data_IF_791957592308
#
_entry.id   IF_791957592308
#
_cell.length_a   1.000
_cell.length_b   1.000
_cell.length_c   1.000
_cell.angle_alpha   90.00
_cell.angle_beta   90.00
_cell.angle_gamma   90.00
#
_symmetry.space_group_name_H-M   'P 1'
#
loop_
_entity.id
_entity.type
_entity.pdbx_description
1 polymer ?
#
# COMPACT_ATOMS: atom_id res chain seq x y z
N UNK A 1 -5.45 35.87 -32.19
CA UNK A 1 -5.12 35.41 -31.16
C UNK A 1 -6.22 34.13 -29.92
N UNK A 2 -6.11 33.36 -30.63
CA UNK A 2 -6.64 31.83 -30.15
C UNK A 2 -6.45 31.69 -28.78
N UNK A 3 -7.41 31.05 -27.83
CA UNK A 3 -7.29 30.53 -26.61
C UNK A 3 -7.03 29.28 -27.31
N UNK A 4 -6.58 28.31 -26.93
CA UNK A 4 -6.09 26.80 -27.11
C UNK A 4 -7.15 26.56 -25.51
N UNK A 5 -8.37 26.09 -25.21
CA UNK A 5 -9.11 25.41 -24.02
C UNK A 5 -8.60 24.33 -23.94
N UNK A 6 -7.36 23.84 -22.84
CA UNK A 6 -6.86 22.41 -23.09
C UNK A 6 -7.98 21.56 -22.05
N UNK A 7 -9.04 20.35 -23.08
CA UNK A 7 -9.89 19.52 -21.85
C UNK A 7 -8.97 18.55 -21.36
N UNK A 8 -9.10 18.45 -20.12
CA UNK A 8 -9.17 17.65 -19.77
C UNK A 8 -9.94 16.45 -19.53
N UNK A 9 -9.74 15.59 -20.03
CA UNK A 9 -10.73 14.28 -19.66
C UNK A 9 -10.39 13.89 -18.55
N UNK A 10 -10.63 13.75 -17.52
CA UNK A 10 -10.27 13.02 -16.44
C UNK A 10 -11.72 11.87 -16.56
N UNK A 11 -10.91 10.52 -16.65
CA UNK A 11 -11.93 9.69 -16.46
C UNK A 11 -11.83 8.96 -15.26
N UNK A 12 -12.98 9.91 -15.19
CA UNK A 12 -13.66 9.08 -13.62
C UNK A 12 -14.42 7.71 -14.12
N UNK A 13 -14.33 6.53 -13.14
CA UNK A 13 -14.50 5.50 -13.34
C UNK A 13 -16.44 5.75 -12.13
N UNK A 14 -17.07 5.90 -12.79
CA UNK A 14 -18.52 5.70 -12.32
C UNK A 14 -19.45 4.35 -12.24
N UNK A 15 -18.98 3.81 -11.43
CA UNK A 15 -19.75 2.80 -11.16
C UNK A 15 -20.63 2.98 -10.13
N UNK A 16 -21.83 3.44 -10.16
CA UNK A 16 -22.72 3.94 -9.38
C UNK A 16 -23.74 5.16 -9.82
N UNK A 17 -23.67 5.64 -10.84
CA UNK A 17 -24.24 6.36 -11.18
C UNK A 17 -25.16 6.33 -12.86
N UNK A 18 -26.51 6.55 -11.97
CA UNK A 18 -27.65 6.81 -13.17
C UNK A 18 -27.44 6.92 -14.77
N UNK A 19 -27.82 5.99 -15.56
CA UNK A 19 -27.47 5.78 -16.82
C UNK A 19 -28.32 7.21 -18.03
N UNK A 20 -28.53 8.05 -17.16
CA UNK A 20 -29.70 8.61 -18.23
C UNK A 20 -29.17 10.31 -18.18
N UNK A 21 -27.90 10.59 -17.41
CA UNK A 21 -27.44 12.26 -17.22
C UNK A 21 -26.61 12.20 -18.40
N UNK A 22 -26.16 12.77 -19.28
CA UNK A 22 -25.52 13.79 -20.43
C UNK A 22 -23.94 14.22 -19.67
N UNK A 23 -22.54 13.73 -19.95
CA UNK A 23 -21.65 13.86 -19.53
C UNK A 23 -21.81 15.78 -19.31
N UNK A 24 -22.09 16.53 -19.93
CA UNK A 24 -22.19 18.04 -19.59
C UNK A 24 -23.05 18.67 -18.40
N UNK A 25 -24.19 18.14 -18.36
CA UNK A 25 -24.63 17.93 -17.01
C UNK A 25 -24.12 17.53 -15.98
N UNK A 26 -23.46 16.82 -16.05
CA UNK A 26 -22.57 16.30 -14.67
C UNK A 26 -21.56 17.41 -13.87
N UNK A 27 -21.24 17.91 -15.28
CA UNK A 27 -19.62 18.97 -15.36
C UNK A 27 -20.86 19.98 -14.40
N UNK A 28 -22.12 20.68 -15.27
CA UNK A 28 -22.50 22.31 -14.74
C UNK A 28 -22.94 22.25 -13.12
N UNK A 29 -23.18 20.47 -12.82
CA UNK A 29 -23.38 19.97 -10.93
C UNK A 29 -22.74 20.64 -10.97
N UNK A 30 -21.67 20.22 -10.36
CA UNK A 30 -20.56 20.70 -9.92
C UNK A 30 -20.08 21.97 -9.89
N UNK A 31 -20.15 22.76 -11.25
CA UNK A 31 -19.51 23.92 -11.42
C UNK A 31 -20.58 24.82 -10.73
N UNK A 32 -21.74 24.60 -10.54
CA UNK A 32 -23.07 25.37 -10.13
C UNK A 32 -23.44 25.16 -8.68
N UNK A 33 -22.39 24.55 -7.83
CA UNK A 33 -22.58 24.32 -6.50
C UNK A 33 -23.86 23.36 -5.95
N UNK A 34 -25.07 22.72 -7.09
CA UNK A 34 -26.28 22.46 -6.81
C UNK A 34 -25.84 21.17 -6.77
N UNK A 35 -24.69 20.37 -6.25
CA UNK A 35 -24.41 18.82 -6.03
C UNK A 35 -24.10 19.10 -4.81
N UNK A 36 -25.12 18.29 -3.59
CA UNK A 36 -24.39 17.86 -2.09
C UNK A 36 -23.24 16.88 -2.51
N UNK A 37 -22.33 16.80 -2.07
CA UNK A 37 -20.94 16.60 -1.92
C UNK A 37 -21.86 15.06 -1.17
N UNK A 38 -21.28 13.67 -1.51
CA UNK A 38 -21.68 13.01 -0.86
C UNK A 38 -21.35 12.50 -0.27
N UNK A 39 -21.72 12.13 1.23
CA UNK A 39 -21.09 11.72 2.08
C UNK A 39 -19.80 10.94 1.62
N UNK A 40 -18.65 10.80 2.17
CA UNK A 40 -17.71 10.10 1.90
C UNK A 40 -18.03 8.56 2.26
N UNK A 41 -18.58 7.54 1.07
CA UNK A 41 -18.96 6.98 1.21
C UNK A 41 -18.09 5.64 1.53
N UNK A 42 -18.21 5.17 2.60
CA UNK A 42 -17.34 4.34 3.02
C UNK A 42 -17.30 2.97 2.31
N UNK A 43 -15.92 3.21 1.62
CA UNK A 43 -15.55 2.30 0.94
C UNK A 43 -16.32 0.61 1.23
N UNK A 44 -17.29 -0.02 0.33
CA UNK A 44 -17.57 -1.09 0.81
C UNK A 44 -16.13 -1.56 1.05
N UNK A 45 -15.83 -2.64 2.27
CA UNK A 45 -14.49 -3.63 2.32
C UNK A 45 -15.30 -4.59 1.04
N UNK A 46 -13.85 -4.74 0.03
CA UNK A 46 -13.90 -5.51 -1.33
C UNK A 46 -13.47 -6.57 -0.90
N UNK A 47 -14.49 -7.73 -1.52
CA UNK A 47 -13.78 -8.94 -1.26
C UNK A 47 -13.04 -9.41 -1.35
N UNK A 48 -12.46 -8.47 -2.22
CA UNK A 48 -10.27 -8.84 -2.63
C UNK A 48 -9.67 -8.33 -1.33
N UNK A 49 -10.27 -7.38 -0.36
CA UNK A 49 -9.38 -7.02 0.63
C UNK A 49 -9.64 -7.94 1.92
N UNK A 50 -10.47 -9.30 1.86
CA UNK A 50 -9.90 -10.14 2.51
C UNK A 50 -9.35 -11.66 2.54
N UNK A 51 -8.98 -11.29 0.94
CA UNK A 51 -8.11 -11.78 0.80
C UNK A 51 -6.54 -11.53 0.51
N UNK A 52 -6.41 -10.22 0.29
CA UNK A 52 -4.97 -9.60 0.34
C UNK A 52 -4.62 -9.44 1.65
N UNK A 53 -4.98 -9.49 3.44
CA UNK A 53 -4.92 -9.57 4.49
C UNK A 53 -4.65 -11.21 4.92
N UNK A 54 -5.11 -12.37 4.31
CA UNK A 54 -4.62 -13.27 4.65
C UNK A 54 -3.24 -13.87 3.51
N UNK A 55 -3.49 -13.06 2.47
CA UNK A 55 -1.79 -13.63 1.80
C UNK A 55 -0.86 -12.79 2.40
N UNK A 56 -1.13 -11.67 2.85
CA UNK A 56 0.20 -10.73 3.37
C UNK A 56 0.62 -11.82 4.89
N UNK A 57 -0.75 -11.92 5.93
CA UNK A 57 -0.45 -13.03 7.15
C UNK A 57 0.46 -14.42 6.54
N UNK A 58 0.50 -14.58 5.36
CA UNK A 58 0.79 -16.24 4.51
C UNK A 58 2.50 -15.41 4.49
N UNK A 59 2.33 -14.12 3.87
CA UNK A 59 3.92 -13.91 3.85
C UNK A 59 4.61 -13.33 4.33
N UNK A 60 4.23 -13.11 5.39
CA UNK A 60 5.16 -12.70 6.62
C UNK A 60 5.36 -13.66 7.60
N UNK A 61 4.43 -14.38 7.57
CA UNK A 61 4.44 -15.59 8.73
C UNK A 61 4.31 -16.54 8.80
N UNK A 62 4.25 -16.81 7.54
CA UNK A 62 3.48 -18.21 7.19
C UNK A 62 2.08 -18.61 7.85
N UNK A 63 1.34 -17.21 7.98
CA UNK A 63 0.07 -17.34 8.86
C UNK A 63 -0.56 -17.66 10.23
N UNK A 64 1.64 -17.09 10.99
CA UNK A 64 1.57 -18.40 12.33
C UNK A 64 1.40 -16.81 13.31
N UNK A 65 0.46 -16.95 14.23
CA UNK A 65 0.13 -15.76 14.93
C UNK A 65 1.02 -15.15 16.06
N UNK A 66 1.74 -16.47 16.41
CA UNK A 66 3.16 -16.20 17.70
C UNK A 66 4.36 -16.09 16.59
N UNK A 67 4.27 -16.00 15.79
CA UNK A 67 5.56 -15.42 15.08
C UNK A 67 6.07 -14.61 15.47
N UNK A 68 7.81 -14.40 15.36
CA UNK A 68 8.46 -14.04 16.64
C UNK A 68 10.08 -13.75 15.47
N UNK A 69 10.12 -12.40 14.97
CA UNK A 69 11.39 -12.27 13.90
C UNK A 69 12.92 -12.14 14.79
N UNK A 70 13.81 -13.40 14.42
CA UNK A 70 15.16 -12.74 15.79
C UNK A 70 15.94 -11.92 14.96
N UNK A 71 15.81 -11.34 14.58
CA UNK A 71 16.51 -10.22 14.46
C UNK A 71 16.06 -8.65 14.32
N UNK A 72 14.60 -8.75 15.31
CA UNK A 72 13.94 -7.23 15.11
C UNK A 72 13.00 -7.63 16.44
N UNK A 73 12.05 -6.68 16.69
CA UNK A 73 11.16 -6.27 17.76
C UNK A 73 9.73 -7.04 16.89
N UNK A 74 9.63 -7.73 15.48
CA UNK A 74 8.63 -7.67 14.69
C UNK A 74 7.52 -9.14 14.81
N UNK A 75 6.43 -8.69 15.51
CA UNK A 75 5.81 -10.18 16.53
C UNK A 75 4.30 -10.23 14.78
N UNK A 76 3.69 -11.21 15.47
CA UNK A 76 2.53 -11.65 15.21
C UNK A 76 2.22 -11.77 13.54
N UNK A 77 0.83 -12.32 13.03
CA UNK A 77 1.03 -12.54 12.08
C UNK A 77 1.34 -11.41 10.90
N UNK A 78 0.95 -10.42 11.17
CA UNK A 78 1.88 -9.30 10.16
C UNK A 78 3.12 -8.48 10.01
N UNK A 79 3.56 -9.14 11.20
CA UNK A 79 5.45 -9.01 11.92
C UNK A 79 5.19 -7.60 11.72
N UNK A 80 4.71 -7.02 12.85
CA UNK A 80 4.34 -5.50 12.90
C UNK A 80 5.76 -5.38 14.09
N UNK A 81 6.54 -4.30 13.85
CA UNK A 81 7.60 -3.80 14.81
C UNK A 81 6.69 -2.98 15.78
N UNK A 82 7.78 -2.74 16.94
CA UNK A 82 6.92 -2.09 18.25
C UNK A 82 6.90 -0.72 18.11
N UNK A 83 7.73 -0.39 17.09
CA UNK A 83 7.78 1.24 16.94
C UNK A 83 6.14 1.63 15.95
N UNK A 84 6.51 0.59 14.84
CA UNK A 84 5.02 0.67 14.13
C UNK A 84 3.70 0.28 14.59
N UNK A 85 3.75 -0.42 15.48
CA UNK A 85 2.77 -0.79 16.16
C UNK A 85 2.27 0.54 16.95
N UNK A 86 2.88 0.93 17.92
CA UNK A 86 2.37 2.25 18.85
C UNK A 86 2.10 3.70 17.79
N UNK A 87 2.72 3.47 16.71
CA UNK A 87 2.27 4.91 16.13
C UNK A 87 1.15 4.42 15.52
N UNK A 88 0.58 3.03 14.89
CA UNK A 88 -0.66 2.78 14.60
C UNK A 88 -1.71 2.86 15.06
N UNK A 89 -1.28 2.42 16.38
CA UNK A 89 -2.32 1.90 17.78
C UNK A 89 -2.74 3.59 18.16
N UNK A 90 -2.10 4.09 18.42
CA UNK A 90 -2.18 5.63 18.89
C UNK A 90 -3.21 6.44 17.91
N UNK A 91 -2.76 6.07 16.67
CA UNK A 91 -3.54 6.95 14.96
C UNK A 91 -4.62 6.59 15.13
N UNK A 92 -5.23 5.71 15.80
CA UNK A 92 -6.70 4.94 15.77
C UNK A 92 -7.16 5.26 16.87
N UNK A 93 -6.59 6.11 17.88
CA UNK A 93 -7.08 5.88 19.10
C UNK A 93 -7.22 4.73 20.11
N UNK A 94 -6.68 3.92 19.31
CA UNK A 94 -6.29 2.65 20.23
C UNK A 94 -6.07 2.51 21.40
N UNK A 95 -5.65 1.89 22.51
CA UNK A 95 -4.77 1.43 23.79
C UNK A 95 -4.73 -0.29 23.45
N UNK A 96 -4.17 -0.48 22.73
CA UNK A 96 -3.44 -1.73 22.30
C UNK A 96 -2.58 -2.04 22.81
N UNK A 97 -1.75 -3.16 24.12
CA UNK A 97 -0.67 -3.43 24.30
C UNK A 97 0.28 -3.98 23.01
N UNK A 98 1.58 -3.84 23.34
CA UNK A 98 2.22 -4.70 22.64
C UNK A 98 2.14 -6.26 22.06
N UNK A 99 1.96 -7.28 23.15
CA UNK A 99 1.37 -8.28 22.78
C UNK A 99 0.11 -8.68 21.93
N UNK A 100 -0.83 -7.49 22.08
CA UNK A 100 -1.84 -7.81 21.37
C UNK A 100 -1.61 -7.91 19.81
N UNK A 101 -0.29 -7.45 19.05
CA UNK A 101 0.15 -8.09 17.73
C UNK A 101 0.09 -9.53 17.64
N UNK A 102 -0.36 -10.33 18.40
CA UNK A 102 -0.11 -11.97 18.71
C UNK A 102 -1.72 -12.44 18.28
N UNK A 103 -2.72 -11.13 18.90
CA UNK A 103 -4.15 -11.06 18.89
C UNK A 103 -4.30 -10.82 17.29
N UNK A 104 -4.96 -12.19 16.31
CA UNK A 104 -5.15 -11.71 15.00
C UNK A 104 -6.03 -10.99 14.58
N UNK A 105 -7.24 -10.91 15.49
CA UNK A 105 -8.11 -10.12 15.18
C UNK A 105 -8.05 -8.47 15.36
N UNK A 106 -7.40 -7.98 16.43
CA UNK A 106 -7.00 -6.79 16.92
C UNK A 106 -5.91 -6.57 15.74
N UNK A 107 -4.70 -7.44 15.63
CA UNK A 107 -3.50 -7.38 14.28
C UNK A 107 -4.12 -7.22 12.90
N UNK A 108 -5.22 -7.69 12.87
CA UNK A 108 -6.02 -7.05 11.58
C UNK A 108 -6.49 -5.53 11.41
N UNK A 109 -6.96 -5.59 12.43
CA UNK A 109 -7.49 -3.95 12.72
C UNK A 109 -6.59 -2.93 12.31
N UNK A 110 -5.22 -3.28 12.61
CA UNK A 110 -4.42 -2.40 12.98
C UNK A 110 -3.50 -2.59 11.49
N UNK A 111 -3.45 -3.62 10.80
CA UNK A 111 -2.90 -3.96 9.27
C UNK A 111 -3.56 -3.25 8.38
N UNK A 112 -4.99 -3.52 8.56
CA UNK A 112 -6.08 -2.66 7.61
C UNK A 112 -5.77 -0.82 7.58
N UNK A 113 -5.55 -0.33 9.32
CA UNK A 113 -5.69 0.90 9.38
C UNK A 113 -4.36 1.39 8.21
N UNK A 114 -3.10 1.25 8.23
CA UNK A 114 -1.79 1.20 8.04
C UNK A 114 -1.70 1.00 6.53
N UNK A 115 -2.71 0.14 5.95
CA UNK A 115 -2.34 -0.51 4.47
C UNK A 115 -3.30 0.51 4.17
N UNK A 116 -4.14 1.41 4.19
CA UNK A 116 -5.30 2.45 3.87
C UNK A 116 -4.88 3.84 3.98
N UNK A 117 -3.54 3.81 5.09
CA UNK A 117 -2.41 5.21 4.73
C UNK A 117 -1.70 4.87 3.68
N UNK A 118 -1.06 3.65 3.63
CA UNK A 118 -0.41 3.44 2.85
C UNK A 118 -0.50 3.86 1.36
N UNK A 119 -1.86 3.09 0.72
CA UNK A 119 -2.85 3.41 -0.26
C UNK A 119 -2.92 4.75 -0.47
N UNK A 120 -3.36 5.79 0.31
CA UNK A 120 -3.77 7.28 0.40
C UNK A 120 -2.44 7.33 -0.05
N UNK A 121 -1.09 7.43 0.49
CA UNK A 121 -0.03 7.74 0.27
C UNK A 121 0.73 7.66 -0.94
N UNK A 122 0.52 6.07 -1.61
CA UNK A 122 0.67 6.03 -2.60
C UNK A 122 0.24 6.88 -4.12
N UNK A 123 -0.80 6.78 -3.99
CA UNK A 123 -2.30 6.96 -4.50
C UNK A 123 -1.18 8.38 -5.09
N UNK A 124 -1.68 9.02 -4.14
CA UNK A 124 -1.33 10.26 -4.42
C UNK A 124 0.16 10.58 -4.67
N UNK A 125 1.10 10.08 -4.35
CA UNK A 125 2.71 10.17 -4.84
C UNK A 125 2.79 9.86 -6.66
N UNK A 126 1.76 8.48 -6.76
CA UNK A 126 2.20 7.65 -8.17
C UNK A 126 1.25 8.38 -9.43
N UNK A 127 0.29 9.27 -8.65
CA UNK A 127 -0.83 9.64 -9.36
C UNK A 127 -1.48 8.30 -10.28
N UNK A 128 -1.96 6.97 -9.76
CA UNK A 128 -2.70 5.68 -10.21
C UNK A 128 -3.30 4.85 -9.21
N UNK A 129 -4.07 4.41 -9.63
CA UNK A 129 -4.20 3.15 -8.85
C UNK A 129 -3.18 2.06 -8.12
N UNK A 130 -3.05 1.83 -6.97
CA UNK A 130 -2.22 0.96 -6.71
C UNK A 130 -2.60 -0.55 -5.98
N UNK A 131 -2.18 -1.35 -6.68
CA UNK A 131 -2.29 -2.81 -6.43
C UNK A 131 -1.60 -3.52 -5.12
N UNK A 132 -2.27 -4.55 -5.38
CA UNK A 132 -1.50 -5.57 -3.90
C UNK A 132 0.12 -5.59 -3.56
N UNK A 133 0.44 -5.48 -4.91
CA UNK A 133 2.48 -5.34 -4.76
C UNK A 133 2.87 -4.40 -4.32
N UNK A 134 2.22 -3.45 -4.90
CA UNK A 134 2.38 -1.89 -4.26
C UNK A 134 1.95 -1.83 -3.01
N UNK A 135 0.84 -2.32 -2.28
CA UNK A 135 0.96 -1.91 -1.25
C UNK A 135 1.70 -3.20 0.06
N UNK A 136 1.78 -4.22 -0.62
CA UNK A 136 3.09 -5.01 0.19
C UNK A 136 4.45 -4.56 0.03
N UNK A 137 4.69 -3.75 -1.21
CA UNK A 137 5.95 -2.70 -1.09
C UNK A 137 5.94 -1.71 0.42
N UNK A 138 5.12 -1.03 0.59
CA UNK A 138 4.79 0.00 1.35
C UNK A 138 5.11 -0.80 2.55
N UNK A 139 4.13 -2.00 3.00
CA UNK A 139 4.57 -2.50 3.93
C UNK A 139 5.47 -3.14 4.51
N UNK A 140 6.63 -3.91 3.57
CA UNK A 140 7.61 -3.86 3.36
C UNK A 140 9.04 -2.98 3.55
N UNK A 141 8.95 -1.45 3.11
CA UNK A 141 9.50 -0.97 3.11
C UNK A 141 9.24 0.53 3.48
N UNK A 142 7.88 0.59 4.09
CA UNK A 142 7.59 2.10 4.36
C UNK A 142 7.12 2.74 3.21
N UNK A 143 5.84 4.03 3.29
CA UNK A 143 6.27 4.65 2.11
C UNK A 143 6.63 5.26 1.53
N UNK A 144 7.25 5.92 1.66
CA UNK A 144 8.60 6.56 1.33
C UNK A 144 9.63 5.63 0.36
N UNK A 145 10.31 4.92 0.82
CA UNK A 145 10.92 3.15 0.34
C UNK A 145 10.18 3.29 -0.35
N UNK A 146 8.63 2.39 -0.47
CA UNK A 146 8.25 1.89 -1.82
C UNK A 146 7.83 2.94 -2.72
N UNK A 147 7.62 4.12 -2.64
CA UNK A 147 7.54 5.25 -3.77
C UNK A 147 8.47 5.44 -4.27
N UNK A 148 9.52 5.70 -3.97
CA UNK A 148 10.88 5.04 -4.43
C UNK A 148 11.36 3.96 -5.51
N UNK A 149 11.17 2.96 -4.84
CA UNK A 149 10.89 2.09 -5.59
C UNK A 149 10.08 2.07 -6.81
N UNK A 150 9.32 2.58 -6.93
CA UNK A 150 7.79 2.37 -7.64
C UNK A 150 7.70 3.16 -8.69
N UNK A 151 8.75 4.14 -8.67
CA UNK A 151 8.73 5.45 -8.92
C UNK A 151 10.29 5.45 -10.09
N UNK A 152 10.99 4.54 -9.71
CA UNK A 152 12.41 4.79 -10.29
C UNK A 152 12.27 3.77 -11.71
N UNK A 153 13.18 3.57 -12.32
CA UNK A 153 13.32 3.27 -13.83
C UNK A 153 13.64 1.26 -13.74
N UNK A 154 12.93 0.48 -14.16
CA UNK A 154 12.81 -0.91 -14.11
C UNK A 154 14.21 -1.88 -13.67
N UNK A 155 15.34 -0.98 -14.67
CA UNK A 155 16.74 -1.09 -14.85
C UNK A 155 17.34 -0.73 -13.88
N UNK A 156 16.98 0.04 -13.40
CA UNK A 156 18.20 0.98 -12.20
C UNK A 156 18.16 -0.43 -10.71
N UNK A 157 19.46 -0.77 -10.84
CA UNK A 157 19.72 -1.56 -8.97
C UNK A 157 19.05 -0.71 -8.01
N UNK A 158 18.64 -1.65 -6.95
CA UNK A 158 18.33 -1.22 -5.93
C UNK A 158 19.19 -0.51 -5.36
N UNK A 159 20.45 -0.70 -4.58
CA UNK A 159 21.50 -0.01 -4.13
C UNK A 159 21.00 1.74 -4.12
N UNK A 160 20.91 1.78 -5.71
CA UNK A 160 20.60 3.39 -6.36
C UNK A 160 19.55 4.11 -5.75
N UNK A 161 18.28 3.09 -5.31
CA UNK A 161 16.89 3.62 -5.22
C UNK A 161 16.40 3.24 -3.66
N UNK A 162 16.94 2.55 -2.56
CA UNK A 162 16.27 2.04 -1.77
C UNK A 162 17.68 2.16 -0.62
N UNK A 163 17.25 2.93 0.44
CA UNK A 163 18.07 3.53 2.14
C UNK A 163 18.74 2.01 2.12
N UNK A 164 20.35 2.47 2.45
CA UNK A 164 21.52 1.05 3.47
C UNK A 164 20.85 0.30 4.46
N UNK A 165 20.03 1.31 5.15
CA UNK A 165 19.46 0.56 6.05
C UNK A 165 18.48 -0.78 5.63
N UNK A 166 17.73 -0.43 5.03
CA UNK A 166 17.06 -1.51 4.69
C UNK A 166 17.65 -2.80 3.80
N UNK A 167 18.23 -2.47 2.73
CA UNK A 167 19.10 -2.70 1.70
C UNK A 167 20.16 -4.17 2.44
N UNK A 168 20.74 -3.49 4.25
CA UNK A 168 21.17 -4.37 5.07
C UNK A 168 20.64 -5.40 5.61
N UNK A 169 19.39 -4.39 6.65
CA UNK A 169 18.17 -5.38 7.12
C UNK A 169 17.64 -6.76 6.17
N UNK A 170 17.65 -6.55 4.33
CA UNK A 170 16.85 -7.30 3.81
C UNK A 170 18.20 -7.71 2.78
N UNK A 171 18.91 -8.43 2.69
CA UNK A 171 20.14 -8.12 1.71
C UNK A 171 19.15 -9.73 0.83
N UNK A 172 18.91 -10.95 1.28
CA UNK A 172 17.97 -12.09 0.66
C UNK A 172 17.28 -11.60 -0.48
N UNK A 173 16.30 -10.65 -0.26
CA UNK A 173 15.56 -9.72 -1.46
C UNK A 173 16.24 -8.72 -2.40
N UNK A 174 17.14 -8.13 -1.70
CA UNK A 174 17.91 -6.77 -2.80
C UNK A 174 19.17 -7.58 -3.41
N UNK A 175 19.85 -8.61 -2.91
CA UNK A 175 20.97 -8.97 -3.89
C UNK A 175 20.58 -10.42 -4.37
N UNK A 176 21.10 -10.78 -5.57
CA UNK A 176 21.08 -12.19 -5.85
C UNK A 176 22.01 -12.80 -5.21
N UNK A 177 21.60 -14.22 -4.80
CA UNK A 177 22.03 -15.14 -3.63
C UNK A 177 23.44 -15.64 -4.11
N UNK A 178 23.61 -15.67 -5.61
CA UNK A 178 24.75 -16.31 -6.09
C UNK A 178 25.91 -15.39 -6.66
N UNK A 179 25.33 -14.69 -7.57
CA UNK A 179 26.64 -13.56 -7.64
C UNK A 179 26.53 -12.38 -6.82
N UNK A 180 25.86 -12.37 -5.49
CA UNK A 180 25.88 -11.16 -4.35
C UNK A 180 25.44 -9.60 -5.22
N UNK A 181 25.32 -9.58 -6.19
CA UNK A 181 25.23 -8.33 -6.86
C UNK A 181 23.82 -7.65 -6.62
N UNK A 182 24.05 -6.70 -6.37
CA UNK A 182 22.24 -5.95 -6.28
C UNK A 182 21.41 -6.00 -7.25
N UNK A 183 20.21 -6.55 -7.12
CA UNK A 183 18.90 -6.75 -8.37
C UNK A 183 18.53 -5.48 -8.40
N UNK A 184 18.36 -5.30 -10.02
CA UNK A 184 17.17 -4.62 -10.47
C UNK A 184 16.07 -4.12 -9.80
N UNK A 185 15.33 -2.94 -9.90
CA UNK A 185 14.06 -2.62 -9.39
C UNK A 185 12.88 -3.51 -10.06
N UNK A 186 13.16 -3.50 -11.01
CA UNK A 186 12.16 -5.24 -11.81
C UNK A 186 12.41 -6.06 -11.25
N UNK A 187 13.42 -6.91 -10.89
CA UNK A 187 13.36 -8.19 -9.94
C UNK A 187 13.27 -8.18 -8.38
N UNK A 188 13.11 -6.75 -8.20
CA UNK A 188 13.03 -6.61 -6.88
C UNK A 188 11.25 -6.47 -6.64
N UNK A 189 10.77 -6.13 -7.48
CA UNK A 189 9.07 -5.95 -7.82
C UNK A 189 8.64 -7.36 -8.03
N UNK A 190 9.15 -7.91 -9.05
CA UNK A 190 9.17 -9.42 -9.20
C UNK A 190 8.76 -10.40 -7.68
N UNK A 191 10.00 -10.27 -6.94
CA UNK A 191 10.51 -10.82 -6.13
C UNK A 191 9.13 -10.26 -5.01
N UNK A 192 8.35 -9.38 -4.66
CA UNK A 192 7.73 -9.06 -3.72
C UNK A 192 6.11 -9.13 -4.31
N UNK A 193 6.09 -8.97 -5.71
CA UNK A 193 4.76 -9.87 -6.80
C UNK A 193 4.65 -11.62 -5.98
N UNK A 194 5.81 -12.11 -6.12
CA UNK A 194 5.94 -13.87 -5.98
C UNK A 194 5.20 -13.85 -4.45
N UNK A 195 5.43 -12.79 -3.04
CA UNK A 195 5.95 -13.06 -2.24
C UNK A 195 4.08 -12.60 -1.82
N UNK A 196 3.59 -11.44 -2.13
CA UNK A 196 2.40 -11.39 -1.71
C UNK A 196 1.31 -12.49 -2.59
N UNK A 197 1.76 -13.24 -3.14
CA UNK A 197 0.67 -14.40 -4.19
C UNK A 197 -0.22 -14.07 -5.34
N UNK A 198 0.69 -12.91 -6.25
CA UNK A 198 -0.05 -12.67 -7.46
C UNK A 198 1.22 -12.79 -8.56
#
# INVERSE_FOLDING_TARGET
MGIVIMVVILTLNLAGLNNNMKPWEMVWNVMSGKGETPPLAQTPSNPADNDYYARLAKAESGGNVEAKATTSSAVGPFQFVEKTWLEQTKAMGKDYALEARTDYAKAKEVVQHFTEKNREYLQNKLGREVGDTDLYAAHFLGNQGASKLLTAKPFMTVDKVVDKRALTANKNVFYDKVTKKPRTVAEVYKILQTKIGE
#
